data_IF_939282248771
#
_entry.id   IF_939282248771
#
_cell.length_a   1.000
_cell.length_b   1.000
_cell.length_c   1.000
_cell.angle_alpha   90.00
_cell.angle_beta   90.00
_cell.angle_gamma   90.00
#
_symmetry.space_group_name_H-M   'P 1'
#
loop_
_entity.id
_entity.type
_entity.pdbx_description
1 polymer ?
#
# COMPACT_ATOMS: atom_id res chain seq x y z
N UNK A 1 -2.60 -12.28 -1.55
CA UNK A 1 -3.64 -12.22 -2.49
C UNK A 1 -3.90 -13.17 -3.28
N UNK A 2 -4.88 -13.23 -3.53
CA UNK A 2 -5.33 -15.01 -4.12
C UNK A 2 -4.59 -16.47 -3.22
N UNK A 3 -4.50 -16.04 -1.68
CA UNK A 3 -3.47 -17.13 -1.67
C UNK A 3 -1.91 -17.14 -1.29
N UNK A 4 -1.19 -16.58 -2.35
CA UNK A 4 0.03 -15.90 -2.59
C UNK A 4 0.57 -14.79 -1.30
N UNK A 5 1.64 -15.83 -0.61
CA UNK A 5 2.49 -14.82 -0.08
C UNK A 5 3.32 -13.85 -0.76
N UNK A 6 2.97 -12.38 -0.66
CA UNK A 6 3.18 -11.42 -0.64
C UNK A 6 3.97 -10.68 0.22
N UNK A 7 5.37 -9.93 0.00
CA UNK A 7 5.61 -8.58 0.99
C UNK A 7 4.75 -7.45 1.45
N UNK A 8 4.70 -7.25 2.67
CA UNK A 8 4.54 -5.88 3.11
C UNK A 8 4.72 -5.53 4.11
N UNK A 9 5.18 -3.86 4.08
CA UNK A 9 5.85 -2.85 5.09
C UNK A 9 5.04 -1.87 5.53
N UNK A 10 5.08 -1.14 6.73
CA UNK A 10 4.35 -0.29 7.21
C UNK A 10 5.86 1.09 7.37
N UNK A 11 5.91 1.95 6.22
CA UNK A 11 6.80 3.06 6.74
C UNK A 11 6.38 4.40 7.23
N UNK A 12 7.21 5.74 7.66
CA UNK A 12 6.91 7.04 8.35
C UNK A 12 7.98 7.40 7.72
N UNK A 13 7.29 8.80 7.07
CA UNK A 13 7.95 9.91 6.68
C UNK A 13 7.27 11.08 6.94
N UNK A 14 8.07 12.52 6.98
CA UNK A 14 7.29 14.47 6.22
C UNK A 14 6.88 14.05 4.93
N UNK A 15 5.17 14.31 4.95
CA UNK A 15 4.70 14.50 4.12
C UNK A 15 5.39 15.94 3.16
N UNK A 16 5.77 15.50 2.03
CA UNK A 16 6.57 16.41 0.78
C UNK A 16 5.24 17.94 0.43
N UNK A 17 4.16 17.40 1.11
CA UNK A 17 2.93 18.49 0.74
C UNK A 17 3.52 19.52 2.24
N UNK A 18 2.99 21.05 1.89
CA UNK A 18 3.07 21.64 2.48
C UNK A 18 2.08 21.95 3.80
N UNK A 19 1.72 21.89 5.08
CA UNK A 19 1.37 21.49 6.39
C UNK A 19 1.00 20.23 6.33
N UNK A 20 1.29 19.08 5.21
CA UNK A 20 1.03 18.01 5.22
C UNK A 20 1.64 17.21 6.73
N UNK A 21 2.40 17.65 7.25
CA UNK A 21 2.59 16.72 8.56
C UNK A 21 3.43 15.52 8.36
N UNK A 22 3.48 14.35 9.48
CA UNK A 22 3.96 13.05 9.08
C UNK A 22 2.43 12.26 8.54
N UNK A 23 3.33 11.56 7.91
CA UNK A 23 2.28 10.31 6.97
C UNK A 23 2.89 8.95 6.97
N UNK A 24 1.99 7.79 7.19
CA UNK A 24 2.17 6.88 6.89
C UNK A 24 1.52 6.24 5.41
N UNK A 25 2.86 5.66 5.42
CA UNK A 25 2.94 4.86 4.28
C UNK A 25 3.30 3.16 3.70
N UNK A 26 1.62 2.13 3.17
CA UNK A 26 1.52 0.91 3.57
C UNK A 26 2.23 0.39 2.18
N UNK A 27 3.58 -0.63 2.02
CA UNK A 27 3.95 -1.01 0.78
C UNK A 27 3.43 -2.18 0.53
N UNK A 28 2.93 -2.42 -0.29
CA UNK A 28 3.10 -3.80 -0.49
C UNK A 28 3.43 -4.31 -1.95
N UNK A 29 4.10 -5.25 -2.14
CA UNK A 29 4.67 -6.37 -3.23
C UNK A 29 4.31 -7.49 -3.34
N UNK A 30 3.20 -8.04 -4.54
CA UNK A 30 2.75 -9.12 -5.14
C UNK A 30 3.95 -9.66 -5.57
N UNK A 31 3.59 -10.91 -5.27
CA UNK A 31 4.40 -12.08 -6.15
C UNK A 31 4.15 -11.57 -7.45
N UNK A 32 5.61 -11.81 -8.29
CA UNK A 32 4.72 -11.62 -10.28
C UNK A 32 6.34 -12.00 -10.76
N UNK A 33 6.48 -13.50 -11.39
CA UNK A 33 7.68 -13.55 -11.96
C UNK A 33 7.76 -12.55 -13.43
N UNK A 34 7.12 -12.16 -13.86
CA UNK A 34 6.83 -10.74 -14.92
C UNK A 34 7.44 -9.70 -14.65
N UNK A 35 8.10 -9.29 -13.78
CA UNK A 35 8.60 -8.50 -12.89
C UNK A 35 8.20 -7.23 -11.83
N UNK A 36 8.12 -6.30 -11.03
CA UNK A 36 8.11 -5.79 -10.20
C UNK A 36 7.02 -5.03 -9.96
N UNK A 37 6.10 -5.46 -9.23
CA UNK A 37 4.97 -4.03 -8.79
C UNK A 37 4.95 -4.03 -7.60
N UNK A 38 4.92 -3.02 -7.18
CA UNK A 38 4.23 -1.91 -5.64
C UNK A 38 3.27 -1.58 -5.39
N UNK A 39 2.41 -1.36 -4.62
CA UNK A 39 1.56 -1.15 -4.61
C UNK A 39 1.68 0.21 -3.66
N UNK A 40 1.56 1.40 -2.63
CA UNK A 40 1.68 2.34 -1.83
C UNK A 40 0.64 2.62 -1.35
N UNK A 41 -0.53 2.56 -0.14
CA UNK A 41 -1.36 3.58 0.59
C UNK A 41 -0.61 4.42 1.33
N UNK A 42 -1.04 5.59 1.13
CA UNK A 42 -0.66 6.88 2.08
C UNK A 42 -1.58 7.62 2.93
N UNK A 43 -1.39 7.99 4.11
CA UNK A 43 -2.29 8.74 4.66
C UNK A 43 -1.84 9.50 5.64
N UNK A 44 -2.24 10.48 6.03
CA UNK A 44 -1.43 11.12 7.31
C UNK A 44 -1.10 10.40 8.17
N UNK A 45 -0.64 10.63 9.06
CA UNK A 45 -0.40 9.29 10.01
C UNK A 45 -1.65 9.18 11.38
N UNK A 46 -2.28 10.56 11.76
CA UNK A 46 -3.16 10.75 12.38
C UNK A 46 -4.39 9.94 11.75
N UNK A 47 -4.63 9.95 10.64
CA UNK A 47 -5.66 8.83 10.00
C UNK A 47 -5.40 7.67 8.87
N UNK A 48 -4.52 7.59 9.38
CA UNK A 48 -4.28 6.40 8.58
C UNK A 48 -4.78 5.17 9.25
N UNK A 49 -4.96 4.58 10.32
CA UNK A 49 -5.75 3.44 10.67
C UNK A 49 -7.54 3.75 10.46
N UNK A 50 -7.66 4.99 10.13
CA UNK A 50 -9.08 4.93 9.64
C UNK A 50 -8.89 4.40 7.87
N UNK A 51 -8.16 4.58 7.64
CA UNK A 51 -8.29 4.40 5.75
C UNK A 51 -7.81 2.68 6.03
N UNK A 52 -7.32 1.92 6.75
CA UNK A 52 -7.11 0.72 6.58
C UNK A 52 -7.89 -0.15 6.02
N UNK A 53 -8.84 -0.06 6.33
CA UNK A 53 -9.86 -1.06 5.68
C UNK A 53 -9.96 -1.12 4.51
N UNK A 54 -10.38 0.25 4.05
CA UNK A 54 -10.73 0.37 2.75
C UNK A 54 -9.44 0.38 1.71
N UNK A 55 -8.00 0.61 2.22
CA UNK A 55 -7.08 0.37 1.35
C UNK A 55 -6.56 -1.17 1.27
N UNK A 56 -7.25 -1.92 2.32
CA UNK A 56 -7.33 -3.39 2.30
C UNK A 56 -8.33 -4.18 1.49
N UNK A 57 -9.50 -3.49 1.40
CA UNK A 57 -10.51 -3.67 0.07
C UNK A 57 -10.00 -3.04 -1.61
N UNK A 58 -9.00 -2.07 -1.27
CA UNK A 58 -8.32 -1.60 -2.54
C UNK A 58 -7.35 -2.74 -3.20
N UNK A 59 -6.28 -3.36 -2.37
CA UNK A 59 -5.64 -4.22 -2.81
C UNK A 59 -6.34 -5.65 -3.43
N UNK A 60 -7.28 -6.09 -2.26
CA UNK A 60 -7.79 -7.42 -2.62
C UNK A 60 -8.77 -7.18 -4.09
N UNK A 61 -9.22 -5.97 -4.66
CA UNK A 61 -9.76 -5.06 -5.48
C UNK A 61 -8.80 -5.77 -7.03
N UNK A 62 -7.58 -5.72 -6.69
CA UNK A 62 -6.39 -5.58 -7.83
C UNK A 62 -6.45 -7.15 -8.23
N UNK A 63 -6.50 -6.61 -9.73
CA UNK A 63 -6.64 -7.96 -10.68
C UNK A 63 -5.21 -7.78 -11.90
N UNK A 64 -4.45 -8.77 -11.46
CA UNK A 64 -3.47 -8.57 -12.67
C UNK A 64 -3.54 -10.20 -13.72
N UNK A 65 -3.20 -9.66 -14.75
CA UNK A 65 -3.85 -10.68 -15.49
C UNK A 65 -2.42 -11.05 -16.24
N UNK A 66 -1.94 -12.08 -16.49
CA UNK A 66 -0.77 -12.64 -16.85
C UNK A 66 -1.06 -12.85 -18.18
N UNK A 67 0.28 -12.31 -19.00
CA UNK A 67 0.30 -12.40 -20.33
C UNK A 67 0.61 -13.54 -21.21
#
# INVERSE_FOLDING_TARGET
MNGERGLSTYLSNDSPIQGGGRETNWLVTPPRPEGLLFVVFTAPERDFRSYEREFQRMLYSVRLVAN
#
